data_IF_879924828234
#
_entry.id   IF_879924828234
#
_cell.length_a   1.000
_cell.length_b   1.000
_cell.length_c   1.000
_cell.angle_alpha   90.00
_cell.angle_beta   90.00
_cell.angle_gamma   90.00
#
_symmetry.space_group_name_H-M   'P 1'
#
loop_
_entity.id
_entity.type
_entity.pdbx_description
1 polymer ?
#
# COMPACT_ATOMS: atom_id res chain seq x y z
N UNK A 1 -4.30 -0.32 -15.18
CA UNK A 1 -3.52 0.41 -14.08
C UNK A 1 -2.48 0.84 -14.21
N UNK A 2 -2.04 1.47 -14.30
CA UNK A 2 -0.28 2.09 -14.00
C UNK A 2 -0.15 1.82 -12.67
N UNK A 3 0.73 0.92 -12.76
CA UNK A 3 1.38 0.45 -11.07
C UNK A 3 3.04 0.89 -11.06
N UNK A 4 3.92 0.98 -10.01
CA UNK A 4 5.23 1.68 -9.66
C UNK A 4 5.04 0.26 -8.38
N UNK A 5 6.89 0.38 -8.40
CA UNK A 5 7.63 -0.39 -7.23
C UNK A 5 7.28 0.76 -6.78
N UNK A 6 7.06 -0.01 -5.38
CA UNK A 6 6.61 1.02 -3.83
C UNK A 6 7.92 2.37 -3.23
N UNK A 7 8.95 1.19 -3.09
CA UNK A 7 9.89 1.90 -2.52
C UNK A 7 10.49 3.13 -3.62
N UNK A 8 10.56 2.67 -4.93
CA UNK A 8 11.38 3.48 -5.64
C UNK A 8 10.16 4.75 -6.15
N UNK A 9 8.81 4.80 -6.12
CA UNK A 9 8.17 5.53 -6.23
C UNK A 9 8.27 6.40 -4.77
N UNK A 10 8.19 6.41 -3.78
CA UNK A 10 8.24 7.12 -2.80
C UNK A 10 9.21 7.42 -2.40
N UNK A 11 10.41 7.13 -2.71
CA UNK A 11 12.03 7.62 -2.30
C UNK A 11 11.99 8.44 -3.79
N UNK A 12 11.84 8.80 -5.14
CA UNK A 12 11.83 9.78 -5.98
C UNK A 12 10.55 10.69 -5.51
N UNK A 13 9.25 10.72 -5.13
CA UNK A 13 8.31 11.21 -4.59
C UNK A 13 9.02 12.96 -3.60
N UNK A 14 8.82 14.05 -4.51
CA UNK A 14 9.03 15.40 -3.72
C UNK A 14 8.37 15.94 -2.65
N UNK A 15 6.70 14.81 -2.58
CA UNK A 15 6.12 15.80 -1.85
C UNK A 15 5.92 15.11 -0.69
N UNK A 16 6.04 15.30 0.75
CA UNK A 16 5.99 15.03 2.13
C UNK A 16 5.25 13.98 2.70
N UNK A 17 3.69 14.11 2.07
CA UNK A 17 2.80 13.41 2.08
C UNK A 17 2.27 12.23 1.26
N UNK A 18 3.19 11.91 0.66
CA UNK A 18 3.20 11.31 -0.82
C UNK A 18 2.00 9.86 -0.84
N UNK A 19 2.20 9.68 0.40
CA UNK A 19 1.14 8.29 0.32
C UNK A 19 0.49 8.13 1.76
N UNK A 20 -0.94 8.08 1.58
CA UNK A 20 -2.19 8.29 2.34
C UNK A 20 -1.93 9.04 3.80
N UNK A 21 -1.75 10.05 3.23
CA UNK A 21 -1.10 10.74 4.49
C UNK A 21 -2.00 10.92 5.96
N UNK A 22 -3.42 10.47 5.75
CA UNK A 22 -4.42 10.34 7.16
C UNK A 22 -3.53 9.16 7.68
N UNK A 23 -2.96 8.27 7.56
CA UNK A 23 -2.41 7.15 8.33
C UNK A 23 -1.17 7.24 8.53
N UNK A 24 -0.47 7.86 7.28
CA UNK A 24 1.04 7.81 7.69
C UNK A 24 1.84 9.55 8.08
N UNK A 25 1.08 10.07 7.28
CA UNK A 25 1.19 11.76 7.81
C UNK A 25 2.15 12.32 7.06
N UNK A 26 4.02 12.14 6.73
CA UNK A 26 4.94 11.76 6.46
C UNK A 26 5.44 10.58 5.50
N UNK A 27 5.94 10.93 4.49
CA UNK A 27 6.13 9.95 3.16
C UNK A 27 7.52 9.22 3.99
N UNK A 28 8.20 9.26 4.69
CA UNK A 28 8.85 8.14 5.92
C UNK A 28 8.61 7.31 6.10
N UNK A 29 7.12 7.63 6.95
CA UNK A 29 6.39 6.41 7.55
C UNK A 29 5.91 5.53 6.97
N UNK A 30 5.25 6.04 5.71
CA UNK A 30 4.87 5.20 4.38
C UNK A 30 5.82 4.56 3.90
N UNK A 31 7.09 4.90 3.65
CA UNK A 31 8.42 3.86 3.31
C UNK A 31 8.79 3.11 4.56
N UNK A 32 8.49 3.08 5.99
CA UNK A 32 8.73 2.40 6.86
C UNK A 32 7.96 1.22 6.68
N UNK A 33 6.86 1.76 6.13
CA UNK A 33 5.51 0.30 6.03
C UNK A 33 5.74 -0.32 5.11
N UNK A 34 6.23 -0.25 4.07
CA UNK A 34 6.52 -0.73 3.01
C UNK A 34 7.92 -1.97 2.73
N UNK A 35 8.96 -0.71 3.68
CA UNK A 35 10.35 -1.99 4.32
C UNK A 35 9.39 -2.43 4.75
N UNK A 36 8.62 -2.60 6.03
CA UNK A 36 8.11 -3.80 6.77
C UNK A 36 7.50 -4.88 5.73
N UNK A 37 6.87 -4.90 5.04
CA UNK A 37 6.42 -5.92 3.55
C UNK A 37 7.53 -6.43 3.20
N UNK A 38 8.40 -5.84 2.58
CA UNK A 38 9.71 -6.58 2.14
C UNK A 38 10.66 -7.27 3.58
N UNK A 39 10.16 -6.89 4.77
CA UNK A 39 10.96 -8.12 5.84
C UNK A 39 10.07 -9.11 6.11
N UNK A 40 8.37 -8.59 5.83
CA UNK A 40 7.77 -10.30 6.20
C UNK A 40 8.07 -10.84 5.01
N UNK A 41 8.62 -10.44 3.82
CA UNK A 41 8.83 -11.45 2.79
C UNK A 41 7.95 -11.20 1.68
N UNK A 42 7.15 -10.08 1.37
CA UNK A 42 6.36 -9.65 0.05
C UNK A 42 7.39 -9.91 -1.31
N UNK A 43 6.73 -10.39 -2.05
CA UNK A 43 7.72 -10.70 -3.63
C UNK A 43 7.87 -9.14 -3.84
N UNK A 44 7.14 -8.48 -4.21
CA UNK A 44 6.59 -6.89 -4.79
C UNK A 44 5.70 -6.34 -3.77
N UNK A 45 5.90 -4.96 -3.96
CA UNK A 45 5.19 -3.74 -3.53
C UNK A 45 4.78 -2.78 -4.77
N UNK A 46 3.64 -2.91 -4.59
CA UNK A 46 3.50 -1.47 -6.22
C UNK A 46 2.63 -0.22 -5.12
N UNK A 47 3.08 0.75 -5.87
CA UNK A 47 1.72 1.76 -5.52
C UNK A 47 0.78 1.71 -7.34
N UNK A 48 -0.46 1.95 -6.44
CA UNK A 48 -1.40 1.79 -7.50
C UNK A 48 -2.62 2.91 -7.17
N UNK A 49 -3.38 3.26 -7.78
CA UNK A 49 -4.13 4.34 -7.83
C UNK A 49 -3.59 5.98 -7.93
N UNK A 50 -2.48 6.08 -8.24
CA UNK A 50 -2.13 7.42 -8.39
C UNK A 50 -2.62 8.68 -9.03
N UNK A 51 -2.44 9.74 -8.41
CA UNK A 51 -3.12 11.20 -8.71
C UNK A 51 -2.26 11.94 -8.99
N UNK A 52 -1.90 12.21 -10.41
CA UNK A 52 -0.57 12.98 -10.80
C UNK A 52 -1.34 14.52 -11.40
N UNK A 53 -2.05 14.84 -10.76
CA UNK A 53 -2.71 16.46 -11.33
C UNK A 53 -1.22 17.33 -11.24
N UNK A 54 -1.63 18.19 -12.21
CA UNK A 54 -0.62 19.19 -12.15
C UNK A 54 -0.51 20.26 -11.05
N UNK A 55 -1.98 20.75 -10.92
CA UNK A 55 -1.88 21.81 -9.48
C UNK A 55 -1.73 20.76 -8.49
N UNK A 56 -2.03 19.77 -7.92
CA UNK A 56 -1.14 19.12 -7.03
C UNK A 56 0.36 18.89 -6.83
N UNK A 57 1.13 18.76 -8.27
CA UNK A 57 1.92 18.32 -8.07
C UNK A 57 3.13 19.81 -7.93
N UNK A 58 2.24 20.58 -8.30
CA UNK A 58 2.88 22.57 -8.02
C UNK A 58 2.46 22.89 -6.40
N UNK A 59 1.33 21.95 -5.91
CA UNK A 59 0.94 22.73 -4.71
C UNK A 59 2.32 22.17 -3.17
N UNK A 60 1.95 20.49 -3.91
CA UNK A 60 2.51 19.52 -2.48
C UNK A 60 3.72 18.77 -3.41
N UNK A 61 4.52 19.14 -4.49
CA UNK A 61 5.48 18.63 -4.99
C UNK A 61 5.80 17.35 -5.62
N UNK A 62 4.50 17.00 -5.53
CA UNK A 62 4.58 15.28 -6.00
C UNK A 62 3.63 14.83 -5.96
N UNK A 63 3.26 13.62 -6.94
CA UNK A 63 1.83 13.21 -6.99
C UNK A 63 1.45 12.42 -5.90
N UNK A 64 0.41 12.31 -5.41
CA UNK A 64 -0.64 11.03 -4.32
C UNK A 64 -0.69 10.12 -4.74
N UNK A 65 -0.80 8.99 -3.42
CA UNK A 65 -1.52 7.81 -3.91
C UNK A 65 -2.04 7.57 -2.41
N UNK A 66 -3.15 6.16 -2.24
CA UNK A 66 -3.68 5.91 -1.22
C UNK A 66 -3.73 4.27 -1.08
N UNK A 67 -3.01 3.74 -2.50
CA UNK A 67 -3.46 2.52 -2.15
C UNK A 67 -2.00 1.21 -2.69
N UNK A 68 -1.88 0.06 -2.12
CA UNK A 68 -0.67 -0.78 -2.37
C UNK A 68 -1.22 -2.30 -2.89
N UNK A 69 -0.71 -2.94 -4.00
CA UNK A 69 -0.55 -3.90 -4.35
C UNK A 69 0.54 -4.54 -3.47
N UNK A 70 0.07 -5.97 -2.90
CA UNK A 70 1.72 -6.62 -2.52
C UNK A 70 1.48 -8.55 -3.46
N UNK A 71 2.58 -8.25 -3.43
CA UNK A 71 2.51 -10.18 -3.91
C UNK A 71 2.74 -10.70 -2.91
N UNK A 72 2.32 -11.80 -2.51
CA UNK A 72 2.54 -12.36 -1.63
C UNK A 72 3.83 -13.87 -1.69
N UNK A 73 4.40 -13.94 -0.97
CA UNK A 73 5.44 -15.10 -1.07
C UNK A 73 4.57 -16.25 -1.28
N UNK A 74 5.57 -17.53 -2.07
CA UNK A 74 5.08 -18.97 -2.09
C UNK A 74 5.10 -19.52 -0.77
N UNK A 75 6.03 -19.14 0.70
CA UNK A 75 6.12 -19.41 1.67
C UNK A 75 4.78 -19.15 2.29
N UNK A 76 4.15 -20.18 2.73
CA UNK A 76 3.14 -20.50 3.81
C UNK A 76 3.16 -19.71 5.07
N UNK A 77 4.50 -19.61 6.23
CA UNK A 77 4.47 -19.06 7.37
C UNK A 77 4.85 -17.28 6.36
N UNK A 78 5.63 -17.17 5.53
CA UNK A 78 5.83 -15.55 5.36
C UNK A 78 4.78 -14.73 5.06
N UNK A 79 3.61 -15.50 4.08
CA UNK A 79 2.23 -15.42 3.24
C UNK A 79 1.61 -15.20 4.88
N UNK A 80 1.58 -15.97 6.06
CA UNK A 80 0.55 -15.81 6.46
C UNK A 80 1.10 -14.92 8.08
N UNK A 81 2.34 -14.31 7.53
CA UNK A 81 2.89 -13.24 8.43
C UNK A 81 2.18 -11.89 7.68
N UNK A 82 2.08 -12.02 6.63
CA UNK A 82 1.34 -10.55 5.74
C UNK A 82 -0.07 -10.29 5.98
N UNK A 83 -0.49 -11.98 5.92
CA UNK A 83 -2.50 -11.87 6.39
C UNK A 83 -2.44 -11.24 7.62
N UNK A 84 -1.80 -11.74 8.57
CA UNK A 84 -2.16 -11.00 10.17
C UNK A 84 -1.86 -9.76 9.79
N UNK A 85 -0.52 -9.24 9.00
CA UNK A 85 0.11 -7.83 9.06
C UNK A 85 -1.13 -6.64 8.32
N UNK A 86 -1.56 -7.32 7.41
CA UNK A 86 -2.97 -6.51 7.01
C UNK A 86 -3.98 -6.44 8.08
N UNK A 87 -4.66 -7.47 8.40
CA UNK A 87 -5.73 -7.77 9.61
C UNK A 87 -5.80 -6.87 10.44
N UNK A 88 -4.55 -6.81 10.97
CA UNK A 88 -4.19 -5.70 11.85
C UNK A 88 -4.19 -4.51 11.26
N UNK A 89 -4.02 -4.07 10.40
CA UNK A 89 -4.31 -2.83 9.68
C UNK A 89 -5.26 -2.61 9.20
N UNK A 90 -6.19 -2.88 8.80
CA UNK A 90 -8.09 -2.76 8.73
C UNK A 90 -8.42 -3.01 9.94
N UNK A 91 -8.18 -3.46 10.77
CA UNK A 91 -8.97 -3.29 12.15
C UNK A 91 -8.60 -2.00 13.17
N UNK A 92 -7.09 -1.75 13.01
CA UNK A 92 -6.94 -0.50 12.89
C UNK A 92 -7.63 0.74 12.46
N UNK A 93 -7.52 0.76 10.92
CA UNK A 93 -9.03 1.42 10.54
C UNK A 93 -10.38 1.47 10.71
N UNK A 94 -10.79 0.24 11.32
CA UNK A 94 -11.72 0.18 11.70
C UNK A 94 -12.85 -0.36 9.93
N UNK A 95 -12.32 -0.82 8.81
CA UNK A 95 -12.72 -1.32 7.97
C UNK A 95 -13.36 -2.65 8.20
N UNK A 96 -14.33 -3.03 8.16
CA UNK A 96 -15.36 -4.04 8.71
C UNK A 96 -15.95 -5.05 7.27
N UNK A 97 -16.24 -5.84 7.33
CA UNK A 97 -16.76 -7.65 6.24
C UNK A 97 -17.50 -6.56 5.15
N UNK A 98 -17.32 -6.23 4.18
CA UNK A 98 -18.21 -5.73 2.67
C UNK A 98 -17.80 -4.41 2.20
N UNK A 99 -16.77 -4.13 2.88
CA UNK A 99 -15.82 -3.08 2.02
C UNK A 99 -15.05 -3.60 1.12
N UNK A 100 -15.59 -2.66 -0.49
CA UNK A 100 -14.56 -3.47 -1.40
C UNK A 100 -12.92 -3.61 -1.50
N UNK A 101 -12.28 -3.44 -0.60
CA UNK A 101 -10.79 -3.40 -0.70
C UNK A 101 -11.37 -5.09 0.09
N UNK A 102 -12.10 -5.61 1.35
CA UNK A 102 -12.03 -7.09 1.03
C UNK A 102 -12.75 -8.05 0.62
N UNK A 103 -13.59 -7.71 -0.42
CA UNK A 103 -14.24 -8.18 -1.42
C UNK A 103 -12.86 -8.38 -2.61
N UNK A 104 -12.17 -7.64 -2.95
CA UNK A 104 -11.51 -7.53 -3.83
C UNK A 104 -10.14 -8.45 -3.32
N UNK A 105 -9.93 -8.76 -2.12
CA UNK A 105 -8.89 -9.65 -1.61
C UNK A 105 -9.55 -10.63 -1.30
N UNK A 106 -10.64 -11.23 -1.31
CA UNK A 106 -11.36 -12.32 -1.73
C UNK A 106 -11.05 -13.08 -2.67
N UNK A 107 -10.92 -12.39 -3.54
CA UNK A 107 -10.63 -12.82 -4.97
C UNK A 107 -9.72 -13.09 -5.09
N UNK A 108 -8.42 -12.02 -5.37
CA UNK A 108 -7.31 -12.37 -5.31
C UNK A 108 -6.31 -12.82 -4.60
N UNK A 109 -6.96 -13.06 -3.52
CA UNK A 109 -5.84 -14.19 -2.15
C UNK A 109 -5.32 -15.03 -3.20
N UNK A 110 -5.89 -15.99 -3.32
CA UNK A 110 -5.50 -17.42 -3.87
C UNK A 110 -4.48 -17.06 -5.64
N UNK A 111 -4.37 -15.86 -5.82
CA UNK A 111 -3.54 -15.36 -6.98
C UNK A 111 -2.26 -15.07 -6.30
N UNK A 112 -2.05 -15.49 -4.95
CA UNK A 112 -1.00 -14.66 -4.09
C UNK A 112 -0.83 -12.77 -4.13
N UNK A 113 -2.12 -12.70 -4.62
CA UNK A 113 -1.78 -10.84 -3.85
C UNK A 113 -3.17 -10.41 -3.01
N UNK A 114 -2.73 -9.34 -2.37
CA UNK A 114 -3.29 -8.56 -1.62
C UNK A 114 -3.17 -7.46 -1.69
N UNK A 115 -4.32 -6.62 -1.69
CA UNK A 115 -4.48 -4.80 -1.59
C UNK A 115 -4.63 -4.21 -0.34
N UNK A 116 -4.05 -3.07 -0.38
CA UNK A 116 -4.31 -2.53 1.16
C UNK A 116 -4.67 -1.04 0.66
N UNK A 117 -5.79 -0.68 1.01
CA UNK A 117 -6.17 1.16 1.03
C UNK A 117 -6.37 1.55 2.03
N UNK A 118 -6.52 3.21 1.69
CA UNK A 118 -6.46 4.13 3.16
C UNK A 118 -7.33 4.73 2.37
N UNK A 119 -8.69 5.73 3.24
CA UNK A 119 -9.71 6.70 2.56
C UNK A 119 -9.96 7.51 3.91
#
# INVERSE_FOLDING_TARGET
>A
MKTFEALEWLKSNNNPSAFATNRFGETIYAINFVEKLYELGAGKVSVVGIIDEKERIEDEGGPYAESLIVELPEDDVKRNDIIRFYEKEMEEQGIDEGEGILEWNEINLDNGILGFGWY
#
